data_IF_871920882724
#
_entry.id   IF_871920882724
#
_cell.length_a   1.000
_cell.length_b   1.000
_cell.length_c   1.000
_cell.angle_alpha   90.00
_cell.angle_beta   90.00
_cell.angle_gamma   90.00
#
_symmetry.space_group_name_H-M   'P 1'
#
loop_
_entity.id
_entity.type
_entity.pdbx_description
1 polymer ?
#
# COMPACT_ATOMS: atom_id res chain seq x y z
N UNK A 1 -10.59 -8.25 4.72
CA UNK A 1 -9.94 -7.81 3.44
C UNK A 1 -10.56 -6.57 2.73
N UNK A 2 -9.73 -5.81 1.96
CA UNK A 2 -10.14 -4.84 1.23
C UNK A 2 -11.14 -4.79 0.25
N UNK A 3 -12.75 -4.16 0.20
CA UNK A 3 -13.34 -4.37 -0.88
C UNK A 3 -13.28 -4.69 -1.96
N UNK A 4 -13.32 -5.32 -2.91
CA UNK A 4 -12.63 -5.92 -4.30
C UNK A 4 -12.76 -4.99 -5.39
N UNK A 5 -11.60 -4.78 -6.01
CA UNK A 5 -11.56 -4.36 -6.72
C UNK A 5 -12.45 -4.43 -8.13
N UNK A 6 -12.71 -2.82 -8.22
CA UNK A 6 -14.37 -2.79 -9.22
C UNK A 6 -13.61 -2.99 -10.79
N UNK A 7 -12.37 -2.95 -11.25
CA UNK A 7 -11.70 -3.25 -12.38
C UNK A 7 -10.65 -4.57 -11.96
N UNK A 8 -10.33 -5.21 -12.87
CA UNK A 8 -8.73 -5.91 -12.77
C UNK A 8 -9.39 -7.47 -12.35
N UNK A 9 -9.90 -7.59 -11.45
CA UNK A 9 -11.10 -8.99 -11.21
C UNK A 9 -12.28 -9.62 -11.78
N UNK A 10 -11.72 -9.69 -13.47
CA UNK A 10 -12.98 -10.28 -13.51
C UNK A 10 -13.80 -11.36 -13.55
N UNK A 11 -15.12 -12.21 -13.52
CA UNK A 11 -15.54 -13.48 -13.37
C UNK A 11 -14.52 -14.63 -13.96
N UNK A 12 -13.82 -15.52 -13.25
CA UNK A 12 -13.21 -16.70 -13.97
C UNK A 12 -14.16 -18.32 -13.60
N UNK A 13 -14.13 -18.42 -14.96
CA UNK A 13 -14.68 -19.92 -14.81
C UNK A 13 -13.92 -21.21 -15.21
N UNK A 14 -13.37 -20.57 -16.39
CA UNK A 14 -12.68 -21.78 -17.23
C UNK A 14 -11.18 -21.55 -17.54
N UNK A 15 -10.53 -20.57 -16.96
CA UNK A 15 -9.56 -19.44 -17.64
C UNK A 15 -9.43 -18.14 -16.40
N UNK A 16 -8.48 -18.35 -15.95
CA UNK A 16 -8.17 -17.54 -14.96
C UNK A 16 -7.92 -15.90 -15.90
N UNK A 17 -9.20 -15.02 -15.55
CA UNK A 17 -9.19 -13.60 -16.10
C UNK A 17 -8.93 -12.29 -15.55
N UNK A 18 -8.93 -13.23 -13.96
CA UNK A 18 -8.17 -11.92 -12.88
C UNK A 18 -6.69 -11.71 -13.60
N UNK A 19 -5.88 -10.14 -13.49
CA UNK A 19 -4.83 -9.59 -13.74
C UNK A 19 -4.51 -10.11 -12.52
N UNK A 20 -3.07 -10.66 -12.78
CA UNK A 20 -2.08 -11.19 -11.69
C UNK A 20 -2.15 -10.18 -10.51
N UNK A 21 -1.58 -9.14 -11.28
CA UNK A 21 -0.71 -7.82 -10.77
C UNK A 21 -2.03 -7.25 -9.77
N UNK A 22 -3.17 -7.17 -9.92
CA UNK A 22 -4.22 -6.14 -9.64
C UNK A 22 -4.73 -7.39 -7.84
N UNK A 23 -4.38 -8.41 -8.59
CA UNK A 23 -4.84 -9.63 -7.25
C UNK A 23 -3.76 -9.51 -6.36
N UNK A 24 -2.14 -9.52 -6.82
CA UNK A 24 -0.80 -9.60 -6.02
C UNK A 24 -0.80 -7.77 -5.06
N UNK A 25 -1.70 -6.73 -5.84
CA UNK A 25 -1.85 -5.71 -4.89
C UNK A 25 -2.80 -5.58 -4.32
N UNK A 26 -4.03 -6.37 -4.56
CA UNK A 26 -5.34 -6.15 -3.47
C UNK A 26 -4.88 -6.75 -2.38
N UNK A 27 -4.08 -8.28 -2.47
CA UNK A 27 -4.11 -9.01 -1.17
C UNK A 27 -3.08 -7.86 -0.45
N UNK A 28 -1.89 -7.20 -0.63
CA UNK A 28 -0.89 -6.92 -0.54
C UNK A 28 -1.69 -5.66 0.12
N UNK A 29 -2.49 -4.85 -0.02
CA UNK A 29 -3.34 -3.82 0.39
C UNK A 29 -4.11 -4.35 1.08
N UNK A 30 -5.07 -5.16 1.03
CA UNK A 30 -5.47 -5.84 2.06
C UNK A 30 -4.96 -6.31 3.75
N UNK A 31 -3.62 -6.96 3.65
CA UNK A 31 -3.13 -7.22 4.64
C UNK A 31 -2.36 -5.96 5.36
N UNK A 32 -2.01 -4.50 4.39
CA UNK A 32 -1.33 -3.45 5.10
C UNK A 32 -2.32 -2.56 5.45
N UNK A 33 -3.76 -2.31 4.79
CA UNK A 33 -4.70 -1.38 5.54
C UNK A 33 -5.42 -1.77 5.94
N UNK A 34 -5.88 -3.11 6.64
CA UNK A 34 -7.03 -3.59 7.52
C UNK A 34 -5.76 -4.00 8.47
N UNK A 35 -6.82 -3.82 9.55
CA UNK A 35 -6.45 -3.68 10.99
C UNK A 35 -7.02 -5.29 11.53
N UNK A 36 -7.81 -6.13 11.08
CA UNK A 36 -8.53 -7.06 11.30
C UNK A 36 -7.78 -8.11 11.70
N UNK A 37 -6.50 -8.42 11.35
CA UNK A 37 -6.06 -9.80 10.49
C UNK A 37 -4.61 -9.72 10.59
N UNK A 38 -3.84 -10.08 11.62
CA UNK A 38 -1.75 -9.75 10.82
C UNK A 38 -1.65 -10.39 9.72
N UNK A 39 -2.19 -11.77 9.30
CA UNK A 39 -1.89 -12.29 8.44
C UNK A 39 -3.61 -12.53 7.34
N UNK A 40 -3.12 -12.83 6.31
CA UNK A 40 -4.43 -13.37 5.28
C UNK A 40 -3.34 -15.09 4.46
N UNK A 41 -4.43 -16.24 4.75
CA UNK A 41 -3.72 -17.20 4.02
C UNK A 41 -4.38 -17.58 2.49
N UNK A 42 -4.00 -18.02 1.65
CA UNK A 42 -4.45 -18.71 0.47
C UNK A 42 -5.78 -18.95 0.32
N UNK A 43 -6.77 -19.62 1.35
CA UNK A 43 -7.18 -20.06 1.58
C UNK A 43 -8.70 -18.60 1.87
N UNK A 44 -8.41 -17.85 2.52
CA UNK A 44 -8.80 -16.51 3.10
C UNK A 44 -9.23 -15.74 2.01
N UNK A 45 -8.18 -15.50 0.95
CA UNK A 45 -8.70 -15.18 -0.28
C UNK A 45 -9.56 -15.81 -1.28
N UNK A 46 -9.15 -17.05 -1.87
CA UNK A 46 -10.09 -18.32 -2.14
C UNK A 46 -11.57 -17.67 -2.32
N UNK A 47 -11.66 -17.76 -0.92
CA UNK A 47 -12.88 -18.25 0.05
C UNK A 47 -13.33 -16.51 -0.26
N UNK A 48 -13.06 -15.30 -0.04
CA UNK A 48 -13.40 -14.30 -0.44
C UNK A 48 -13.82 -13.95 -2.11
N UNK A 49 -12.98 -14.78 -2.90
CA UNK A 49 -12.89 -14.34 -4.20
C UNK A 49 -14.27 -15.80 -4.72
N UNK A 50 -14.43 -16.15 -4.00
CA UNK A 50 -15.72 -17.21 -4.47
C UNK A 50 -16.68 -16.71 -3.99
N UNK A 51 -17.09 -16.17 -2.61
CA UNK A 51 -18.28 -15.46 -2.24
C UNK A 51 -18.50 -14.14 -2.96
N UNK A 52 -17.64 -13.26 -3.50
CA UNK A 52 -17.92 -12.05 -4.53
C UNK A 52 -17.93 -12.50 -6.20
N UNK A 53 -18.26 -13.96 -6.03
CA UNK A 53 -18.16 -14.68 -7.52
C UNK A 53 -17.34 -14.49 -8.59
N UNK A 54 -16.11 -14.17 -8.35
CA UNK A 54 -14.77 -13.88 -9.11
C UNK A 54 -14.87 -15.06 -9.40
N UNK A 55 -14.73 -16.28 -8.56
CA UNK A 55 -14.64 -17.86 -8.60
C UNK A 55 -15.93 -18.45 -8.88
N UNK A 56 -16.17 -19.70 -9.69
CA UNK A 56 -17.22 -20.49 -9.07
C UNK A 56 -16.81 -21.65 -8.47
N UNK A 57 -15.36 -22.20 -8.67
CA UNK A 57 -14.66 -23.49 -8.35
C UNK A 57 -13.87 -23.03 -7.28
N UNK A 58 -14.06 -24.01 -5.92
CA UNK A 58 -12.49 -23.74 -5.22
C UNK A 58 -11.22 -24.19 -5.38
N UNK A 59 -11.12 -25.23 -6.24
CA UNK A 59 -9.95 -25.93 -6.64
C UNK A 59 -9.59 -25.25 -7.56
N UNK A 60 -9.89 -24.50 -8.55
CA UNK A 60 -9.72 -23.22 -9.32
C UNK A 60 -9.23 -21.94 -8.96
N UNK A 61 -10.28 -21.65 -8.30
CA UNK A 61 -9.36 -20.48 -7.01
C UNK A 61 -8.37 -20.41 -6.63
N UNK A 62 -7.99 -21.59 -5.65
CA UNK A 62 -6.97 -22.47 -5.47
C UNK A 62 -5.71 -22.27 -5.96
N UNK A 63 -5.60 -22.52 -7.46
CA UNK A 63 -4.95 -22.88 -8.81
C UNK A 63 -4.33 -21.41 -9.17
N UNK A 64 -5.06 -20.38 -9.50
CA UNK A 64 -4.71 -18.87 -9.14
C UNK A 64 -4.07 -18.71 -8.10
N UNK A 65 -4.33 -18.57 -6.40
CA UNK A 65 -3.73 -18.42 -5.88
C UNK A 65 -1.92 -18.60 -5.59
N UNK A 66 -1.89 -19.72 -6.17
CA UNK A 66 -0.92 -20.74 -6.11
C UNK A 66 -0.02 -19.92 -6.94
N UNK A 67 -0.11 -19.23 -8.36
CA UNK A 67 0.20 -18.14 -9.23
C UNK A 67 0.70 -17.07 -8.32
N UNK A 68 -0.72 -16.44 -7.91
CA UNK A 68 -0.48 -14.69 -6.78
C UNK A 68 0.76 -15.07 -5.99
N UNK A 69 0.44 -16.20 -5.05
CA UNK A 69 1.71 -16.24 -4.12
C UNK A 69 2.99 -16.20 -4.68
N UNK A 70 3.02 -17.12 -5.51
CA UNK A 70 4.57 -16.86 -6.37
C UNK A 70 5.06 -15.88 -6.51
N UNK A 71 3.92 -14.73 -7.25
CA UNK A 71 4.25 -13.57 -7.58
C UNK A 71 4.55 -12.61 -6.37
N UNK A 72 3.76 -12.70 -5.33
CA UNK A 72 3.97 -12.21 -4.12
C UNK A 72 5.11 -12.08 -3.60
N UNK A 73 5.87 -13.44 -3.05
CA UNK A 73 7.11 -13.77 -3.02
C UNK A 73 8.06 -13.02 -3.85
N UNK A 74 7.97 -13.21 -5.02
CA UNK A 74 9.03 -12.59 -5.88
C UNK A 74 9.14 -11.39 -6.24
N UNK A 75 7.88 -10.58 -5.64
CA UNK A 75 8.15 -8.51 -5.19
C UNK A 75 8.76 -8.70 -4.17
N UNK A 76 8.58 -9.34 -3.28
CA UNK A 76 8.70 -8.72 -1.87
C UNK A 76 10.21 -9.59 -1.40
N UNK A 77 10.78 -10.22 -2.56
CA UNK A 77 12.22 -10.74 -2.21
C UNK A 77 13.28 -9.14 -3.18
N UNK A 78 12.32 -8.24 -4.08
CA UNK A 78 13.16 -7.38 -5.16
C UNK A 78 13.02 -6.10 -4.02
N UNK A 79 11.80 -6.10 -3.36
CA UNK A 79 11.60 -4.93 -2.07
C UNK A 79 12.55 -5.19 -0.75
N UNK A 80 12.85 -6.57 -0.28
CA UNK A 80 13.61 -6.68 0.86
C UNK A 80 13.10 -6.19 1.99
N UNK A 81 14.22 -5.37 2.56
CA UNK A 81 13.82 -5.20 4.07
C UNK A 81 12.97 -3.47 3.99
N UNK A 82 12.88 -3.31 2.56
CA UNK A 82 11.76 -1.68 2.88
C UNK A 82 10.39 -2.20 2.65
N UNK A 83 9.82 -3.85 2.35
CA UNK A 83 8.22 -3.96 2.28
C UNK A 83 8.42 -4.45 4.09
N UNK A 84 6.86 -3.67 3.76
CA UNK A 84 6.40 -3.82 5.23
C UNK A 84 5.48 -5.38 5.28
N UNK A 85 5.47 -6.15 4.48
CA UNK A 85 4.87 -7.48 4.24
C UNK A 85 6.09 -8.96 4.41
N UNK A 86 5.70 -9.71 4.69
CA UNK A 86 6.49 -10.75 4.82
C UNK A 86 5.75 -12.10 4.16
N UNK A 87 5.98 -13.02 3.38
CA UNK A 87 5.46 -14.53 3.14
C UNK A 87 6.14 -15.78 3.79
N UNK A 88 5.07 -16.25 4.25
CA UNK A 88 5.61 -17.92 5.10
C UNK A 88 4.61 -18.34 4.88
N UNK A 89 5.05 -19.49 3.82
CA UNK A 89 4.66 -20.51 2.97
C UNK A 89 3.58 -20.62 2.30
N UNK A 90 1.77 -20.86 2.88
CA UNK A 90 0.93 -20.00 2.45
C UNK A 90 0.17 -19.13 3.10
N UNK A 91 0.85 -17.96 3.96
CA UNK A 91 0.43 -16.99 4.37
C UNK A 91 1.18 -15.45 4.06
N UNK A 92 0.38 -14.32 3.80
CA UNK A 92 1.15 -13.44 3.65
C UNK A 92 1.16 -12.45 4.81
N UNK A 93 2.13 -11.70 5.72
CA UNK A 93 1.84 -11.20 7.15
C UNK A 93 2.36 -9.94 7.33
N UNK A 94 1.77 -9.27 7.56
CA UNK A 94 2.36 -8.16 8.21
C UNK A 94 3.22 -8.25 9.16
N UNK A 95 4.81 -6.99 8.72
CA UNK A 95 5.73 -7.09 9.73
C UNK A 95 5.92 -5.85 10.60
N UNK A 96 5.18 -4.69 10.37
CA UNK A 96 5.00 -3.77 11.18
C UNK A 96 4.32 -3.19 10.59
N UNK A 97 3.47 -2.00 11.23
CA UNK A 97 2.90 -0.67 10.83
C UNK A 97 3.45 -0.10 9.67
N UNK A 98 2.41 -0.03 8.53
CA UNK A 98 2.52 0.30 7.48
C UNK A 98 3.07 2.22 7.37
N UNK A 99 3.01 2.65 8.10
CA UNK A 99 3.48 4.12 8.09
C UNK A 99 5.40 4.34 8.22
N UNK A 100 5.92 2.73 8.79
CA UNK A 100 6.83 2.95 9.60
C UNK A 100 7.94 2.72 7.21
N UNK A 101 6.68 2.43 6.81
CA UNK A 101 7.45 1.96 5.45
C UNK A 101 6.50 2.70 3.92
N UNK A 102 6.82 4.12 4.35
CA UNK A 102 6.30 4.87 3.43
C UNK A 102 5.85 4.56 1.72
N UNK A 103 7.33 4.77 1.26
CA UNK A 103 7.86 4.40 -0.16
C UNK A 103 7.10 3.18 -0.60
N UNK A 104 7.17 1.90 0.22
CA UNK A 104 6.57 0.69 -0.38
C UNK A 104 4.49 1.23 -0.27
N UNK A 105 3.93 1.65 0.91
CA UNK A 105 2.91 1.67 1.35
C UNK A 105 2.45 2.53 0.45
N UNK A 106 3.23 4.07 0.12
CA UNK A 106 2.90 4.62 -1.16
C UNK A 106 2.47 4.32 -2.12
N UNK A 107 3.52 3.40 -2.73
CA UNK A 107 3.69 3.10 -4.30
C UNK A 107 2.22 1.60 -4.34
N UNK A 108 1.74 1.35 -3.61
CA UNK A 108 0.73 0.10 -3.15
C UNK A 108 -0.31 0.83 -3.61
N UNK A 109 -0.55 2.21 -2.74
CA UNK A 109 -1.71 3.05 -2.75
C UNK A 109 -2.10 3.33 -4.14
N UNK A 110 -0.86 4.11 -4.68
CA UNK A 110 -0.93 4.33 -6.50
C UNK A 110 -1.46 3.17 -7.11
N UNK A 111 -0.58 2.12 -6.70
CA UNK A 111 -1.31 0.83 -7.62
C UNK A 111 -2.76 0.34 -7.52
N UNK A 112 -3.03 0.42 -6.69
CA UNK A 112 -4.73 -0.08 -6.70
C UNK A 112 -5.70 1.10 -6.71
N UNK A 113 -4.95 2.79 -7.01
CA UNK A 113 -6.08 3.77 -7.05
C UNK A 113 -6.63 3.35 -8.78
N UNK A 114 -6.50 3.27 -9.62
CA UNK A 114 -7.14 2.74 -10.82
C UNK A 114 -8.42 1.73 -10.55
N UNK A 115 -8.35 0.99 -10.07
CA UNK A 115 -9.38 -0.12 -9.97
C UNK A 115 -10.23 0.00 -8.57
N UNK A 116 -10.31 1.36 -8.39
CA UNK A 116 -11.11 1.71 -7.47
C UNK A 116 -12.36 2.53 -7.70
N UNK A 117 -13.65 2.70 -8.20
CA UNK A 117 -13.54 4.05 -9.01
C UNK A 117 -14.18 4.76 -8.26
N UNK A 118 -14.84 4.30 -6.73
CA UNK A 118 -14.87 5.89 -5.53
C UNK A 118 -13.40 6.31 -4.97
N UNK A 119 -12.00 5.84 -5.34
CA UNK A 119 -10.77 6.63 -5.19
C UNK A 119 -10.96 7.72 -5.49
N UNK A 120 -11.29 8.23 -6.94
CA UNK A 120 -11.09 9.98 -7.37
C UNK A 120 -11.72 10.64 -6.59
N UNK A 121 -13.09 10.00 -6.02
CA UNK A 121 -14.03 10.86 -5.64
C UNK A 121 -13.81 11.27 -3.98
N UNK A 122 -13.21 10.53 -3.22
CA UNK A 122 -13.25 10.10 -1.90
C UNK A 122 -11.93 10.12 -0.99
N UNK A 123 -11.44 10.73 0.13
CA UNK A 123 -10.68 10.74 0.50
C UNK A 123 -9.38 11.37 0.80
N UNK A 124 -8.75 12.62 0.28
CA UNK A 124 -7.76 13.55 0.34
C UNK A 124 -6.76 13.52 1.32
N UNK A 125 -7.61 13.40 2.35
CA UNK A 125 -6.41 13.69 3.64
C UNK A 125 -5.87 12.39 3.91
N UNK A 126 -6.19 11.06 4.13
CA UNK A 126 -4.98 9.72 3.97
C UNK A 126 -3.98 9.93 3.14
N UNK A 127 -4.57 10.12 1.75
CA UNK A 127 -3.70 10.11 0.80
C UNK A 127 -2.54 10.82 1.12
N UNK A 128 -3.24 12.12 0.99
CA UNK A 128 -2.28 13.19 1.23
C UNK A 128 -0.83 13.02 2.31
N UNK A 129 -1.51 12.63 3.68
CA UNK A 129 -0.95 12.13 4.96
C UNK A 129 0.51 10.90 3.92
N UNK A 130 -0.35 9.96 3.23
CA UNK A 130 0.87 8.86 2.80
C UNK A 130 1.88 9.68 1.89
N UNK A 131 1.20 10.95 1.02
CA UNK A 131 2.35 11.96 0.26
C UNK A 131 3.31 12.73 0.64
N UNK A 132 3.00 13.23 2.09
CA UNK A 132 3.59 13.65 2.99
C UNK A 132 4.54 12.99 3.81
N UNK A 133 4.33 11.73 3.81
CA UNK A 133 5.32 10.48 4.92
C UNK A 133 6.25 10.23 3.83
N UNK A 134 5.89 9.94 2.62
CA UNK A 134 6.82 9.59 1.58
C UNK A 134 8.18 10.79 0.94
N UNK A 135 7.49 11.90 1.39
CA UNK A 135 8.09 13.43 1.13
C UNK A 135 9.42 13.49 1.97
N UNK A 136 8.78 13.35 3.46
CA UNK A 136 9.69 12.96 4.24
C UNK A 136 10.70 12.14 4.45
N UNK A 137 10.41 10.85 4.33
CA UNK A 137 11.31 9.88 4.28
C UNK A 137 12.46 10.22 3.13
N UNK A 138 12.15 10.23 2.12
CA UNK A 138 13.29 10.76 0.69
C UNK A 138 13.74 12.30 1.04
N UNK A 139 13.49 13.34 1.57
CA UNK A 139 14.35 14.35 1.59
C UNK A 139 15.41 14.19 3.32
N UNK A 140 14.88 12.94 4.14
CA UNK A 140 15.55 12.66 5.25
C UNK A 140 16.91 11.66 4.80
N UNK A 141 16.52 10.61 3.51
CA UNK A 141 17.18 10.37 3.28
C UNK A 141 18.30 10.89 2.13
N UNK A 142 17.85 11.87 1.46
CA UNK A 142 19.05 12.61 0.13
C UNK A 142 19.25 13.73 1.32
N UNK A 143 18.72 14.76 2.47
CA UNK A 143 19.26 15.61 3.14
C UNK A 143 19.76 15.34 4.39
N UNK A 144 20.87 14.46 5.20
CA UNK A 144 21.10 13.99 6.51
C UNK A 144 20.73 15.10 7.92
N UNK A 145 21.73 16.29 6.89
CA UNK A 145 21.71 17.90 7.85
C UNK A 145 20.55 18.47 8.08
N UNK A 146 19.56 18.14 7.19
CA UNK A 146 18.07 19.17 6.80
C UNK A 146 17.36 18.73 8.12
N UNK A 147 16.55 19.71 9.02
CA UNK A 147 15.41 19.10 9.60
C UNK A 147 14.47 19.56 9.17
N UNK A 148 13.93 17.99 8.44
CA UNK A 148 12.55 18.51 7.52
C UNK A 148 10.98 18.18 8.37
N UNK A 149 10.22 18.94 8.84
CA UNK A 149 8.80 19.11 9.00
C UNK A 149 7.84 18.74 7.95
N UNK A 150 7.01 17.62 8.39
CA UNK A 150 5.53 17.88 7.63
C UNK A 150 4.62 18.89 8.19
N UNK A 151 3.80 19.08 7.44
CA UNK A 151 3.39 20.88 7.35
C UNK A 151 1.60 20.20 7.65
N UNK A 152 1.20 18.89 7.12
CA UNK A 152 -0.24 18.61 7.99
C UNK A 152 -0.82 18.13 6.58
N UNK A 153 -1.46 17.55 6.00
CA UNK A 153 -2.29 17.74 4.39
C UNK A 153 -3.73 17.92 4.85
N UNK A 154 -4.07 17.69 6.37
CA UNK A 154 -5.73 17.87 6.78
C UNK A 154 -5.98 19.37 7.14
N UNK A 155 -7.05 20.47 6.48
CA UNK A 155 -6.91 21.08 6.25
C UNK A 155 -7.70 21.80 7.45
N UNK A 156 -8.19 20.39 8.20
CA UNK A 156 -8.83 20.62 9.70
C UNK A 156 -7.70 20.59 11.19
N UNK A 157 -6.30 20.32 10.59
CA UNK A 157 -5.65 20.50 11.19
C UNK A 157 -3.92 20.62 10.27
N UNK A 158 -3.67 22.08 10.40
CA UNK A 158 -2.63 22.24 9.27
C UNK A 158 -1.79 22.54 10.15
N UNK A 159 -0.57 22.05 10.41
CA UNK A 159 0.71 22.87 10.78
C UNK A 159 1.26 23.87 10.21
N UNK A 160 0.64 25.44 10.77
CA UNK A 160 0.63 26.56 10.27
C UNK A 160 2.36 27.17 9.72
N UNK A 161 1.98 27.27 8.16
CA UNK A 161 3.91 27.18 8.18
C UNK A 161 4.42 28.13 8.84
N UNK A 162 3.51 29.71 9.52
CA UNK A 162 4.32 30.54 10.18
C UNK A 162 4.96 30.17 11.21
N UNK A 163 4.74 29.10 11.76
CA UNK A 163 5.32 27.74 12.94
C UNK A 163 6.47 27.28 12.41
N UNK A 164 6.82 26.22 11.46
CA UNK A 164 7.68 26.02 11.05
C UNK A 164 8.78 27.47 10.75
N UNK A 165 8.12 28.10 9.61
CA UNK A 165 9.64 29.11 9.22
C UNK A 165 10.13 30.22 10.71
N UNK A 166 9.28 29.86 11.69
CA UNK A 166 9.80 30.78 12.84
C UNK A 166 10.91 30.00 13.48
N UNK A 167 11.39 28.88 13.20
CA UNK A 167 12.71 28.11 13.66
C UNK A 167 13.55 27.82 12.30
N UNK A 168 14.09 29.02 11.99
CA UNK A 168 15.25 28.57 12.13
C UNK A 168 16.02 30.10 12.38
N UNK A 169 17.41 29.63 13.23
CA UNK A 169 18.47 30.28 13.61
C UNK A 169 19.21 29.73 12.06
N UNK A 170 19.07 30.12 11.14
CA UNK A 170 20.42 30.59 9.91
C UNK A 170 20.68 31.34 9.90
N UNK A 171 22.06 31.11 9.64
CA UNK A 171 23.27 31.95 9.53
C UNK A 171 22.70 32.36 8.11
N UNK A 172 22.49 33.56 7.61
CA UNK A 172 22.64 33.69 6.00
C UNK A 172 24.25 33.68 5.90
N UNK A 173 24.66 32.75 4.77
CA UNK A 173 25.48 32.95 4.40
C UNK A 173 26.02 33.68 3.13
N UNK A 174 26.39 35.23 3.27
CA UNK A 174 26.53 36.39 2.65
C UNK A 174 27.71 35.97 1.53
N UNK A 175 27.25 35.75 0.42
CA UNK A 175 27.91 35.47 -0.93
C UNK A 175 28.77 36.80 -1.04
N UNK A 176 30.40 36.81 -1.08
CA UNK A 176 30.82 38.07 -1.58
C UNK A 176 31.34 38.04 -2.91
#
# INVERSE_FOLDING_TARGET
>A
MLVIPTKGLPKSVKTHNTKLDVLCDWIEGSILFQDDSPFISQIDVADVLIEEERYVEQEFALRGMKDAWLELRRRISWIGAASAVQTHRLRVQRSSNWQDYPAHTFCLLLSLAPYYDWWKENNYTEQGELFELLTEASLKAQFSDWEIYRTGWDPSNPVRLKQIAIKPKFRILKIE
#
